data_IF_355568139058
#
_entry.id   IF_355568139058
#
_cell.length_a   1.000
_cell.length_b   1.000
_cell.length_c   1.000
_cell.angle_alpha   90.00
_cell.angle_beta   90.00
_cell.angle_gamma   90.00
#
_symmetry.space_group_name_H-M   'P 1'
#
loop_
_entity.id
_entity.type
_entity.pdbx_description
1 polymer ?
#
# COMPACT_ATOMS: atom_id res chain seq x y z
N UNK A 1 65.10 19.86 2.13
CA UNK A 1 64.20 19.12 3.28
C UNK A 1 62.60 18.61 2.51
N UNK A 2 62.80 17.81 1.83
CA UNK A 2 62.79 16.17 1.62
C UNK A 2 61.76 15.42 2.39
N UNK A 3 61.48 14.55 2.03
CA UNK A 3 60.28 13.67 2.04
C UNK A 3 58.89 13.73 2.71
N UNK A 4 57.54 13.88 1.91
CA UNK A 4 57.40 12.06 1.29
C UNK A 4 56.67 11.11 2.18
N UNK A 5 55.42 10.87 1.53
CA UNK A 5 54.63 9.53 2.25
C UNK A 5 53.01 9.63 1.98
N UNK A 6 53.16 8.82 0.31
CA UNK A 6 52.46 7.87 0.58
C UNK A 6 51.20 7.16 1.27
N UNK A 7 50.41 6.09 0.43
CA UNK A 7 49.38 5.53 0.70
C UNK A 7 48.16 5.74 1.12
N UNK A 8 46.91 5.24 1.07
CA UNK A 8 46.55 3.90 0.49
C UNK A 8 45.14 3.91 -0.79
N UNK A 9 45.16 3.49 -1.56
CA UNK A 9 44.17 3.44 -2.42
C UNK A 9 43.70 1.76 -2.42
N UNK A 10 41.73 1.97 -1.92
CA UNK A 10 41.53 0.78 -1.97
C UNK A 10 40.51 0.57 -2.67
N UNK A 11 40.95 -0.38 -3.97
CA UNK A 11 40.43 -0.59 -4.63
C UNK A 11 40.03 -1.89 -4.75
N UNK A 12 37.92 -1.83 -3.98
CA UNK A 12 37.89 -2.87 -4.33
C UNK A 12 37.15 -4.06 -5.68
N UNK A 13 37.82 -4.53 -6.20
CA UNK A 13 37.52 -5.29 -7.81
C UNK A 13 36.66 -6.63 -6.67
N UNK A 14 35.32 -6.71 -7.07
CA UNK A 14 34.22 -8.27 -7.35
C UNK A 14 34.62 -8.58 -8.52
N UNK A 15 35.26 -9.66 -7.85
CA UNK A 15 35.33 -11.15 -8.99
C UNK A 15 34.74 -11.76 -8.99
N UNK A 16 33.93 -11.76 -10.12
CA UNK A 16 32.98 -12.46 -10.69
C UNK A 16 33.11 -14.25 -9.94
N UNK A 17 32.45 -14.67 -9.31
CA UNK A 17 31.61 -16.31 -9.38
C UNK A 17 31.20 -16.72 -9.76
N UNK A 18 31.23 -17.37 -11.25
CA UNK A 18 30.35 -18.48 -12.04
C UNK A 18 29.96 -19.54 -11.11
N UNK A 19 28.71 -19.80 -10.81
CA UNK A 19 28.04 -21.38 -10.69
C UNK A 19 26.97 -21.77 -11.95
N UNK A 20 27.09 -22.68 -12.03
CA UNK A 20 26.85 -23.46 -13.57
C UNK A 20 25.52 -24.49 -13.21
N UNK A 21 24.54 -24.56 -14.18
CA UNK A 21 23.49 -24.91 -14.79
C UNK A 21 22.68 -25.11 -13.74
N UNK A 22 21.12 -24.88 -14.25
CA UNK A 22 19.83 -25.97 -14.69
C UNK A 22 18.95 -25.20 -15.34
N UNK A 23 19.08 -25.80 -16.79
CA UNK A 23 17.96 -25.26 -17.62
C UNK A 23 17.20 -26.39 -17.83
N UNK A 24 15.24 -25.94 -17.89
CA UNK A 24 14.99 -27.14 -18.18
C UNK A 24 14.28 -27.13 -19.99
N UNK A 25 14.50 -27.83 -20.66
CA UNK A 25 14.55 -27.99 -21.83
C UNK A 25 13.48 -28.75 -21.61
N UNK A 26 11.87 -28.55 -23.08
CA UNK A 26 11.14 -29.37 -23.59
C UNK A 26 9.71 -29.52 -23.13
N UNK A 27 9.07 -28.40 -23.66
CA UNK A 27 7.89 -28.83 -23.99
C UNK A 27 7.30 -30.37 -24.79
N UNK A 28 6.69 -31.14 -24.94
CA UNK A 28 5.79 -31.79 -25.89
C UNK A 28 4.35 -31.51 -26.04
N UNK A 29 4.10 -31.22 -27.44
CA UNK A 29 2.78 -30.59 -28.33
C UNK A 29 2.21 -31.92 -28.35
N UNK A 30 0.89 -31.83 -28.08
CA UNK A 30 -0.36 -33.08 -28.98
C UNK A 30 -1.00 -33.96 -28.14
N UNK A 31 -2.42 -32.94 -28.31
CA UNK A 31 -3.50 -33.13 -29.15
C UNK A 31 -4.31 -34.78 -29.11
N UNK A 32 -5.24 -34.82 -29.12
CA UNK A 32 -6.23 -35.35 -29.55
C UNK A 32 -6.30 -36.73 -28.92
N UNK A 33 -7.97 -37.34 -28.87
CA UNK A 33 -8.41 -38.66 -29.19
C UNK A 33 -8.66 -39.08 -27.62
N UNK A 34 -9.93 -39.07 -27.18
CA UNK A 34 -11.29 -39.65 -27.51
C UNK A 34 -11.84 -40.82 -27.33
N UNK A 35 -13.07 -40.54 -26.48
CA UNK A 35 -14.37 -40.84 -26.84
C UNK A 35 -13.78 -43.06 -25.94
N UNK A 36 -15.25 -42.53 -25.53
CA UNK A 36 -16.20 -44.04 -25.41
C UNK A 36 -15.79 -45.26 -24.19
N UNK A 37 -16.88 -45.44 -23.39
CA UNK A 37 -16.99 -46.95 -22.78
C UNK A 37 -17.89 -46.10 -21.47
N UNK A 38 -19.13 -46.62 -21.65
CA UNK A 38 -20.44 -46.99 -20.75
C UNK A 38 -20.39 -48.16 -20.64
N UNK A 39 -20.02 -48.68 -19.22
CA UNK A 39 -20.49 -49.96 -18.77
C UNK A 39 -21.05 -50.13 -17.48
N UNK A 40 -22.56 -50.02 -17.51
CA UNK A 40 -23.45 -51.05 -16.59
C UNK A 40 -22.89 -52.44 -15.85
N UNK A 41 -22.71 -52.81 -14.75
CA UNK A 41 -23.02 -54.25 -14.83
C UNK A 41 -23.12 -54.32 -12.94
N UNK A 42 -24.17 -55.09 -12.55
CA UNK A 42 -25.12 -54.98 -11.46
C UNK A 42 -25.05 -55.95 -10.44
N UNK A 43 -25.56 -55.86 -9.27
CA UNK A 43 -26.10 -56.98 -8.46
C UNK A 43 -24.61 -57.28 -7.22
N UNK A 44 -24.88 -57.13 -6.01
CA UNK A 44 -24.12 -58.02 -5.18
C UNK A 44 -24.77 -57.37 -3.55
N UNK A 45 -25.14 -58.32 -2.68
CA UNK A 45 -25.95 -58.29 -1.57
C UNK A 45 -25.52 -57.82 -0.70
N UNK A 46 -26.82 -57.30 0.19
CA UNK A 46 -26.83 -57.93 1.57
C UNK A 46 -25.85 -56.51 2.68
N UNK A 47 -26.56 -55.11 3.25
CA UNK A 47 -25.83 -54.94 4.03
C UNK A 47 -26.65 -53.74 5.11
N UNK A 48 -27.13 -54.33 6.00
CA UNK A 48 -28.25 -53.71 7.09
C UNK A 48 -27.46 -52.29 6.84
N UNK A 49 -28.19 -51.44 6.95
CA UNK A 49 -27.30 -50.05 7.52
C UNK A 49 -28.52 -49.03 8.32
N UNK A 50 -28.40 -48.82 9.41
CA UNK A 50 -28.89 -47.76 9.98
C UNK A 50 -29.66 -46.60 9.51
N UNK A 51 -30.70 -45.61 9.49
CA UNK A 51 -30.70 -44.32 9.53
C UNK A 51 -29.87 -43.25 10.56
N UNK A 52 -29.59 -42.42 9.89
CA UNK A 52 -29.19 -41.01 10.74
C UNK A 52 -27.66 -40.91 10.75
N UNK A 53 -27.34 -39.88 10.14
CA UNK A 53 -27.08 -38.76 10.47
C UNK A 53 -26.27 -37.77 8.74
N UNK A 54 -27.24 -36.57 8.86
CA UNK A 54 -26.85 -35.77 7.48
C UNK A 54 -25.83 -35.10 7.54
N UNK A 55 -25.04 -35.33 7.09
CA UNK A 55 -23.92 -34.67 6.33
C UNK A 55 -24.40 -33.26 6.35
N UNK A 56 -23.81 -32.27 7.03
CA UNK A 56 -24.31 -31.04 6.97
C UNK A 56 -22.83 -30.78 5.72
N UNK A 57 -23.60 -30.77 4.80
CA UNK A 57 -22.54 -29.86 3.29
C UNK A 57 -22.33 -28.74 3.93
N UNK A 58 -20.83 -28.41 4.62
CA UNK A 58 -20.62 -27.30 4.71
C UNK A 58 -20.64 -25.95 3.58
N UNK A 59 -21.59 -25.40 3.42
CA UNK A 59 -21.32 -24.24 2.13
C UNK A 59 -20.36 -23.59 2.46
N UNK A 60 -18.97 -23.75 1.48
CA UNK A 60 -18.53 -22.72 1.40
C UNK A 60 -19.27 -21.54 1.47
N UNK A 61 -18.82 -20.61 2.63
CA UNK A 61 -19.26 -19.44 2.63
C UNK A 61 -18.83 -18.68 1.41
N UNK A 62 -18.90 -18.15 0.55
CA UNK A 62 -18.51 -17.18 -0.29
C UNK A 62 -18.00 -16.13 0.48
N UNK A 63 -17.05 -15.83 0.66
CA UNK A 63 -16.64 -14.24 1.09
C UNK A 63 -16.77 -13.72 0.04
N UNK A 64 -17.63 -12.82 -0.35
CA UNK A 64 -18.28 -12.34 -0.93
C UNK A 64 -17.45 -11.04 -0.23
N UNK A 65 -15.69 -10.76 -1.29
CA UNK A 65 -15.65 -9.69 -1.20
C UNK A 65 -16.40 -8.11 -1.57
N UNK A 66 -16.20 -7.34 -0.32
CA UNK A 66 -17.61 -5.97 -0.93
C UNK A 66 -16.61 -5.33 -2.01
N UNK A 67 -16.81 -5.09 -2.93
CA UNK A 67 -16.22 -4.16 -3.25
C UNK A 67 -16.61 -2.86 -2.98
N UNK A 68 -15.58 -2.17 -1.87
CA UNK A 68 -15.63 -1.08 -2.13
C UNK A 68 -16.18 -0.27 -2.81
N UNK A 69 -17.44 0.58 -2.99
CA UNK A 69 -17.72 1.42 -3.64
C UNK A 69 -17.01 2.04 -4.17
N UNK A 70 -17.54 2.82 -5.16
CA UNK A 70 -15.88 3.77 -5.38
C UNK A 70 -16.58 5.17 -5.04
N UNK A 71 -16.69 5.23 -4.07
CA UNK A 71 -17.19 6.90 -3.68
C UNK A 71 -16.01 7.18 -3.20
N UNK A 72 -16.02 8.28 -3.79
CA UNK A 72 -14.88 9.74 -3.58
C UNK A 72 -14.34 9.27 -1.95
N UNK A 73 -13.42 9.22 -1.56
CA UNK A 73 -12.93 9.57 -0.19
C UNK A 73 -13.40 10.81 0.05
N UNK A 74 -14.24 11.38 0.94
CA UNK A 74 -14.81 12.81 1.41
C UNK A 74 -14.15 12.75 2.67
N UNK A 75 -14.60 14.01 3.31
CA UNK A 75 -13.55 14.61 4.43
C UNK A 75 -13.91 13.40 5.72
N UNK A 76 -15.72 13.28 6.13
CA UNK A 76 -15.55 12.12 6.89
C UNK A 76 -15.39 10.80 6.85
N UNK A 77 -14.89 10.29 5.68
CA UNK A 77 -14.42 9.09 5.72
C UNK A 77 -12.63 9.84 5.77
N UNK A 78 -11.99 10.54 5.49
CA UNK A 78 -10.81 10.69 5.52
C UNK A 78 -10.62 11.03 7.10
N UNK A 79 -11.50 11.36 7.75
CA UNK A 79 -11.74 11.99 9.77
C UNK A 79 -11.26 10.33 9.90
N UNK A 80 -11.99 9.00 9.35
CA UNK A 80 -12.35 8.04 10.37
C UNK A 80 -11.36 7.06 9.83
N UNK A 81 -10.66 7.38 8.88
CA UNK A 81 -8.90 6.57 7.88
C UNK A 81 -7.51 6.88 8.97
N UNK A 82 -8.00 8.18 8.90
CA UNK A 82 -6.79 9.26 10.30
C UNK A 82 -6.78 8.57 10.93
N UNK A 83 -7.95 8.31 12.33
CA UNK A 83 -8.34 7.81 13.45
C UNK A 83 -7.32 6.32 13.58
N UNK A 84 -7.98 5.49 12.56
CA UNK A 84 -7.56 4.28 12.18
C UNK A 84 -6.05 4.14 12.12
N UNK A 85 -5.61 4.83 11.17
CA UNK A 85 -3.74 5.47 11.05
C UNK A 85 -3.47 5.96 12.37
N UNK A 86 -3.43 6.88 12.71
CA UNK A 86 -3.17 7.26 13.64
C UNK A 86 -2.96 6.46 15.53
N UNK A 87 -3.52 5.31 15.00
CA UNK A 87 -3.15 4.04 16.33
C UNK A 87 -2.90 3.75 15.88
N UNK A 88 -2.75 3.05 14.84
CA UNK A 88 -1.58 1.81 14.44
C UNK A 88 -0.18 2.11 13.73
N UNK A 89 0.27 3.71 13.79
CA UNK A 89 1.30 4.31 13.01
C UNK A 89 2.15 4.51 14.21
N UNK A 90 1.64 5.59 14.72
CA UNK A 90 2.14 6.56 15.79
C UNK A 90 2.81 5.93 17.18
N UNK A 91 4.62 6.01 16.86
CA UNK A 91 5.29 5.71 17.54
C UNK A 91 6.12 4.51 17.00
N UNK A 92 5.51 4.29 15.72
CA UNK A 92 6.59 3.04 15.12
C UNK A 92 7.17 3.82 14.38
N UNK A 93 8.87 2.84 13.93
CA UNK A 93 9.73 3.49 12.98
C UNK A 93 9.45 2.83 11.48
N UNK A 94 9.54 3.49 10.63
CA UNK A 94 9.95 2.63 8.95
C UNK A 94 11.17 2.06 8.85
N UNK A 95 11.43 0.81 8.58
CA UNK A 95 12.28 0.07 8.68
C UNK A 95 12.98 0.01 7.63
N UNK A 96 11.61 -0.57 6.36
CA UNK A 96 12.05 -0.40 4.16
C UNK A 96 10.50 0.20 3.90
N UNK A 97 11.03 1.28 2.72
CA UNK A 97 10.54 1.66 2.01
C UNK A 97 10.23 0.51 0.77
N UNK A 98 9.12 0.86 0.23
CA UNK A 98 9.18 0.37 -1.33
C UNK A 98 8.59 1.03 -2.19
N UNK A 99 8.90 1.18 -3.56
CA UNK A 99 8.33 2.51 -4.02
C UNK A 99 7.33 1.16 -5.16
N UNK A 100 6.35 1.27 -5.11
CA UNK A 100 5.50 0.65 -6.31
C UNK A 100 5.03 0.89 -7.79
N UNK A 101 4.76 2.51 -7.52
CA UNK A 101 4.38 3.45 -8.64
C UNK A 101 4.76 4.87 -8.67
N UNK A 102 6.21 5.30 -9.37
CA UNK A 102 6.71 6.55 -9.33
C UNK A 102 5.67 7.84 -10.10
N UNK A 103 4.55 7.24 -10.70
CA UNK A 103 4.22 8.43 -11.13
C UNK A 103 3.10 8.92 -10.09
N UNK A 104 2.72 8.17 -8.88
CA UNK A 104 2.11 9.03 -7.84
C UNK A 104 2.56 9.46 -6.85
N UNK A 105 4.27 9.22 -6.88
CA UNK A 105 4.92 10.15 -6.09
C UNK A 105 5.16 11.19 -6.39
N UNK A 106 5.53 12.39 -5.32
CA UNK A 106 5.98 13.84 -5.91
C UNK A 106 6.82 13.98 -5.29
N UNK A 107 7.88 13.24 -5.06
CA UNK A 107 9.26 13.95 -4.32
C UNK A 107 10.21 14.50 -5.13
N UNK A 108 10.53 15.29 -4.90
CA UNK A 108 12.25 16.05 -5.32
C UNK A 108 13.10 15.27 -5.04
N UNK A 109 13.28 14.66 -3.59
CA UNK A 109 14.34 14.02 -3.32
C UNK A 109 14.19 12.48 -3.13
N UNK A 110 15.01 11.82 -2.82
CA UNK A 110 15.33 10.18 -3.16
C UNK A 110 14.26 10.08 -1.53
N UNK A 111 12.99 8.76 -1.82
CA UNK A 111 12.10 9.13 -0.95
C UNK A 111 12.81 7.72 0.33
N UNK A 112 13.67 6.85 -0.83
CA UNK A 112 13.97 5.49 0.49
C UNK A 112 14.31 6.56 1.74
N UNK A 113 15.45 6.86 1.25
CA UNK A 113 16.87 8.10 1.69
C UNK A 113 15.69 8.82 2.69
N UNK A 114 14.96 9.50 2.60
CA UNK A 114 14.32 10.60 3.22
C UNK A 114 12.92 10.04 4.32
N UNK A 115 13.08 8.31 3.76
CA UNK A 115 11.69 7.87 4.97
C UNK A 115 12.29 6.79 5.93
N UNK A 116 13.34 5.87 5.48
CA UNK A 116 14.29 5.22 5.94
C UNK A 116 14.33 5.61 7.21
N UNK A 117 13.87 4.55 8.45
CA UNK A 117 14.57 5.30 9.64
C UNK A 117 13.80 5.92 10.23
N UNK A 118 13.12 6.77 10.08
CA UNK A 118 11.66 7.93 10.35
C UNK A 118 10.70 7.24 11.44
N UNK A 119 10.02 7.87 12.03
CA UNK A 119 9.67 7.50 13.07
C UNK A 119 8.12 8.39 13.32
N UNK A 120 6.87 7.40 12.74
CA UNK A 120 5.29 8.60 13.31
C UNK A 120 5.10 8.91 14.52
N UNK A 121 5.21 10.57 14.21
CA UNK A 121 5.22 11.14 15.13
C UNK A 121 3.85 11.26 15.56
N UNK A 122 2.62 11.63 14.17
CA UNK A 122 1.46 12.14 14.13
C UNK A 122 0.79 11.65 13.07
N UNK A 123 -0.82 11.44 13.05
CA UNK A 123 -1.40 12.12 11.91
C UNK A 123 -2.67 12.36 11.78
N UNK A 124 -2.35 13.42 10.63
CA UNK A 124 -3.29 14.43 10.76
C UNK A 124 -3.97 14.73 9.19
N UNK A 125 -5.09 15.30 9.72
CA UNK A 125 -5.97 15.10 8.03
C UNK A 125 -6.35 16.77 8.04
N UNK A 126 -6.27 17.45 6.82
CA UNK A 126 -6.54 18.60 6.22
C UNK A 126 -7.46 18.35 4.88
N UNK A 127 -8.75 18.95 4.56
CA UNK A 127 -9.60 19.14 3.62
C UNK A 127 -9.51 17.43 2.87
N UNK A 128 -8.78 17.41 1.98
CA UNK A 128 -8.87 15.99 1.36
C UNK A 128 -7.46 15.48 1.20
N UNK A 129 -6.40 16.26 2.31
CA UNK A 129 -5.33 15.53 1.94
C UNK A 129 -5.37 14.69 3.45
N UNK A 130 -4.60 13.19 3.85
CA UNK A 130 -3.56 13.10 4.87
C UNK A 130 -2.19 13.32 5.01
N UNK A 131 -1.98 14.16 6.42
CA UNK A 131 -0.97 14.27 7.07
C UNK A 131 0.05 13.30 7.76
N UNK A 132 1.00 12.95 7.36
CA UNK A 132 1.89 11.77 8.42
C UNK A 132 2.96 12.27 8.97
N UNK A 133 3.04 13.05 10.18
CA UNK A 133 3.80 13.95 10.59
C UNK A 133 4.92 12.94 11.28
N UNK A 134 6.54 13.23 10.57
CA UNK A 134 7.63 11.78 10.91
C UNK A 134 8.58 12.50 11.87
N UNK A 135 9.71 12.33 12.56
CA UNK A 135 10.32 12.64 13.26
C UNK A 135 11.42 14.32 12.64
N UNK A 136 11.82 13.44 11.49
CA UNK A 136 11.85 14.37 10.28
C UNK A 136 11.36 14.50 9.17
N UNK A 137 11.02 15.71 8.89
CA UNK A 137 9.81 15.77 7.61
C UNK A 137 8.51 15.43 7.55
N UNK A 138 7.79 15.10 6.18
CA UNK A 138 6.71 14.68 6.64
C UNK A 138 5.94 13.86 5.40
N UNK A 139 4.99 13.52 5.03
CA UNK A 139 4.25 12.44 3.82
C UNK A 139 2.69 12.88 4.54
N UNK A 140 2.50 13.75 2.76
CA UNK A 140 1.55 14.44 2.56
C UNK A 140 0.69 13.58 1.52
N UNK A 141 -0.16 13.30 1.84
CA UNK A 141 -0.86 12.34 0.70
C UNK A 141 -2.51 12.96 0.31
N UNK A 142 -2.76 13.14 -0.95
CA UNK A 142 -4.28 13.15 -1.23
C UNK A 142 -4.71 11.80 -2.55
N UNK A 143 -5.53 11.40 -1.48
CA UNK A 143 -6.27 9.79 -2.18
C UNK A 143 -6.78 9.81 -3.31
N UNK A 144 -7.38 11.45 -4.05
CA UNK A 144 -8.14 11.74 -4.68
C UNK A 144 -9.22 10.69 -5.12
N UNK A 145 -9.36 9.86 -5.97
CA UNK A 145 -11.10 8.97 -6.50
C UNK A 145 -10.70 7.43 -5.59
N UNK A 146 -8.95 7.20 -5.78
CA UNK A 146 -9.28 5.42 -5.68
C UNK A 146 -7.98 5.25 -4.36
N UNK A 147 -7.35 6.29 -3.67
CA UNK A 147 -6.33 5.87 -2.96
C UNK A 147 -6.98 5.16 -1.77
N UNK A 148 -6.28 4.04 -1.65
CA UNK A 148 -6.90 3.15 -0.32
C UNK A 148 -5.90 2.98 0.69
N UNK A 149 -5.72 3.18 1.57
CA UNK A 149 -4.63 2.72 2.74
C UNK A 149 -4.89 1.58 3.18
N UNK A 150 -4.10 0.52 3.26
CA UNK A 150 -3.70 -0.92 3.92
C UNK A 150 -3.33 -1.18 4.76
N UNK A 151 -3.15 -1.45 6.21
CA UNK A 151 -2.30 -2.35 6.81
C UNK A 151 -2.28 -3.89 6.96
N UNK A 152 -1.26 -4.27 6.22
CA UNK A 152 -1.06 -5.26 6.02
C UNK A 152 -0.24 -6.15 6.58
N UNK A 153 0.42 -7.52 6.78
CA UNK A 153 1.45 -8.32 6.76
C UNK A 153 2.80 -7.72 6.08
N UNK A 154 3.99 -7.01 6.65
CA UNK A 154 5.12 -7.53 5.54
C UNK A 154 5.53 -8.32 4.54
N UNK A 155 5.66 -9.90 4.94
CA UNK A 155 5.43 -10.92 4.03
C UNK A 155 4.46 -11.31 2.99
N UNK A 156 3.43 -10.11 3.33
CA UNK A 156 2.04 -10.61 2.38
C UNK A 156 2.78 -10.02 0.79
N UNK A 157 2.41 -10.69 -0.22
CA UNK A 157 2.67 -9.85 -1.69
C UNK A 157 2.28 -8.66 -1.85
N UNK A 158 2.59 -7.99 -2.50
CA UNK A 158 2.64 -6.38 -2.75
C UNK A 158 1.73 -6.87 -4.02
N UNK A 159 0.34 -5.97 -3.77
CA UNK A 159 -0.61 -6.19 -5.51
C UNK A 159 0.51 -4.85 -6.15
N UNK A 160 -0.14 -5.23 -7.36
CA UNK A 160 0.56 -4.11 -9.04
C UNK A 160 -0.31 -2.95 -9.15
N UNK A 161 -1.17 -2.75 -7.82
CA UNK A 161 -1.60 -1.45 -7.47
C UNK A 161 -1.31 -0.53 -6.35
N UNK A 162 -0.51 -1.51 -5.67
CA UNK A 162 0.56 -0.32 -4.64
C UNK A 162 1.61 0.47 -5.23
N UNK A 163 1.33 2.11 -4.99
CA UNK A 163 2.21 2.64 -5.65
C UNK A 163 3.35 2.93 -4.10
N UNK A 164 2.77 3.02 -2.81
CA UNK A 164 3.60 3.26 -2.48
C UNK A 164 3.42 2.05 -0.88
N UNK A 165 4.84 1.36 0.03
CA UNK A 165 4.57 0.75 1.05
C UNK A 165 5.89 0.92 1.56
N UNK A 166 4.92 1.47 2.98
CA UNK A 166 6.09 1.27 4.60
C UNK A 166 6.06 0.19 5.43
N UNK A 167 7.26 -0.18 5.34
CA UNK A 167 7.38 -1.77 6.33
C UNK A 167 7.59 -1.06 7.72
N UNK A 168 6.84 -1.28 8.73
CA UNK A 168 7.07 -1.22 9.97
C UNK A 168 7.86 -1.84 10.68
N UNK A 169 8.30 -1.39 12.38
CA UNK A 169 9.45 -2.58 12.88
C UNK A 169 8.37 -3.46 13.59
N UNK A 170 7.16 -3.25 13.82
CA UNK A 170 6.24 -4.26 14.31
C UNK A 170 5.77 -4.98 13.06
N UNK A 171 6.44 -5.12 11.86
CA UNK A 171 6.25 -6.42 11.45
C UNK A 171 4.92 -6.11 9.77
N UNK A 172 4.47 -4.61 10.58
CA UNK A 172 3.15 -4.69 9.68
C UNK A 172 3.73 -3.48 8.46
N UNK A 173 2.77 -3.62 7.56
CA UNK A 173 2.96 -2.60 6.03
C UNK A 173 1.90 -1.94 5.82
N UNK A 174 2.73 -0.55 5.94
CA UNK A 174 1.39 0.67 5.76
C UNK A 174 1.50 0.47 3.99
N UNK A 175 0.44 0.33 3.27
CA UNK A 175 0.17 0.08 1.62
C UNK A 175 -0.58 1.36 1.42
N UNK A 176 -0.22 2.34 0.45
CA UNK A 176 -0.61 2.75 -0.22
C UNK A 176 -1.11 2.46 -1.86
N UNK A 177 -2.75 1.99 -2.30
CA UNK A 177 -2.58 1.41 -2.85
C UNK A 177 -3.70 2.13 -4.02
N UNK A 178 -3.28 2.65 -5.09
CA UNK A 178 -4.59 3.47 -6.16
C UNK A 178 -4.18 2.80 -7.59
N UNK A 179 -5.63 2.59 -7.96
CA UNK A 179 -5.98 1.50 -9.11
C UNK A 179 -5.76 2.55 -10.35
N UNK A 180 -6.12 3.84 -10.00
CA UNK A 180 -6.21 5.09 -11.27
C UNK A 180 -5.07 5.55 -10.93
N UNK A 181 -4.35 5.72 -10.58
CA UNK A 181 -2.84 6.51 -10.59
C UNK A 181 -2.97 8.36 -10.21
N UNK A 182 -4.03 8.29 -9.66
CA UNK A 182 -4.13 9.60 -10.08
C UNK A 182 -3.68 10.13 -8.27
N UNK A 183 -3.84 9.69 -7.61
CA UNK A 183 -2.99 9.96 -6.27
C UNK A 183 -2.14 10.99 -5.98
N UNK A 184 -1.78 11.58 -5.12
CA UNK A 184 -0.38 12.21 -4.88
C UNK A 184 0.21 12.14 -3.82
N UNK A 185 1.37 11.50 -3.65
CA UNK A 185 2.15 11.71 -2.45
C UNK A 185 3.15 12.26 -2.43
N UNK A 186 3.02 13.53 -1.59
CA UNK A 186 3.94 14.23 -1.63
C UNK A 186 5.35 13.80 0.01
N UNK A 187 6.60 13.53 -0.25
CA UNK A 187 7.68 13.32 0.75
C UNK A 187 8.33 14.80 1.14
N UNK A 188 8.26 15.51 2.22
CA UNK A 188 9.24 16.74 2.10
C UNK A 188 10.21 16.19 3.57
N UNK A 189 10.78 17.17 3.11
CA UNK A 189 12.20 17.10 4.09
C UNK A 189 12.20 17.86 5.71
N UNK A 190 12.90 18.08 6.76
CA UNK A 190 12.78 18.94 7.30
C UNK A 190 12.89 20.53 7.02
N UNK A 191 11.78 21.28 7.25
CA UNK A 191 11.79 22.28 6.89
C UNK A 191 11.48 22.83 5.30
N UNK A 192 10.77 22.01 4.64
CA UNK A 192 10.08 21.95 2.97
C UNK A 192 8.55 22.45 3.74
N UNK A 193 8.34 23.64 2.92
CA UNK A 193 6.77 24.31 3.60
C UNK A 193 5.60 23.29 2.91
N UNK A 194 4.57 23.39 3.39
CA UNK A 194 3.27 22.69 2.66
C UNK A 194 2.40 23.29 1.88
N UNK A 195 3.36 24.84 1.70
CA UNK A 195 2.80 25.74 0.56
C UNK A 195 3.15 25.07 -0.79
N UNK A 196 4.42 24.36 -0.87
CA UNK A 196 5.12 23.54 -2.16
C UNK A 196 3.86 22.33 -2.59
N UNK A 197 2.92 21.75 -1.77
CA UNK A 197 2.22 20.75 -2.06
C UNK A 197 0.92 21.43 -3.13
N UNK A 198 1.32 21.46 -4.12
CA UNK A 198 0.33 21.24 -4.90
C UNK A 198 -0.89 21.02 -4.42
N UNK A 199 -1.71 22.72 -4.60
CA UNK A 199 -3.43 22.88 -3.82
C UNK A 199 -3.54 22.60 -2.15
N UNK A 200 -2.36 22.44 -1.72
CA UNK A 200 -2.51 22.96 -0.17
C UNK A 200 -2.89 23.85 -0.15
N UNK A 201 -2.28 25.28 -0.49
CA UNK A 201 -1.59 26.31 0.02
C UNK A 201 -3.28 27.02 -0.26
N UNK A 202 -4.26 26.87 -1.45
CA UNK A 202 -5.71 26.99 -1.93
C UNK A 202 -6.54 26.60 -0.81
N UNK A 203 -5.81 25.86 -0.36
CA UNK A 203 -7.29 25.02 1.07
C UNK A 203 -8.06 26.03 1.56
N UNK A 204 -9.45 25.98 1.72
CA UNK A 204 -9.66 26.83 2.81
C UNK A 204 -9.65 26.18 4.47
N UNK A 205 -10.62 27.07 5.08
CA UNK A 205 -10.57 26.98 6.65
C UNK A 205 -10.75 25.29 6.83
N UNK A 206 -10.44 24.49 7.75
CA UNK A 206 -10.91 23.41 7.96
C UNK A 206 -12.12 23.11 8.20
N UNK A 207 -13.22 22.17 8.12
CA UNK A 207 -15.02 22.12 8.01
C UNK A 207 -14.88 21.63 9.94
N UNK A 208 -14.17 21.31 10.20
CA UNK A 208 -14.51 21.19 12.04
C UNK A 208 -13.95 22.68 12.92
N UNK A 209 -13.41 23.46 11.93
CA UNK A 209 -13.13 24.70 12.52
C UNK A 209 -13.70 26.11 12.16
N UNK A 210 -14.92 25.52 11.53
CA UNK A 210 -15.19 26.56 11.01
C UNK A 210 -16.58 27.33 12.00
N UNK A 211 -16.28 28.54 12.22
CA UNK A 211 -17.02 29.04 13.04
C UNK A 211 -18.33 29.69 12.11
N UNK A 212 -19.11 28.98 12.11
CA UNK A 212 -20.35 29.57 11.34
C UNK A 212 -20.69 30.67 11.50
N UNK A 213 -20.72 31.64 10.06
CA UNK A 213 -21.23 33.01 9.90
C UNK A 213 -21.87 33.14 9.05
N UNK A 214 -23.05 33.33 8.35
CA UNK A 214 -24.31 33.34 7.88
C UNK A 214 -23.67 34.85 6.60
N UNK A 215 -22.98 36.00 7.43
CA UNK A 215 -22.66 37.16 6.43
C UNK A 215 -21.12 36.91 6.02
N UNK A 216 -20.38 36.39 6.70
CA UNK A 216 -19.04 35.85 5.41
C UNK A 216 -19.78 34.54 4.65
N UNK A 217 -20.57 33.77 4.84
CA UNK A 217 -20.85 32.87 3.88
C UNK A 217 -21.33 33.27 2.58
N UNK A 218 -22.36 34.51 2.62
CA UNK A 218 -22.71 35.23 1.72
C UNK A 218 -22.00 36.40 1.21
N UNK A 219 -20.73 36.81 1.81
CA UNK A 219 -20.03 37.56 0.52
C UNK A 219 -18.95 36.49 0.09
N UNK A 220 -18.49 35.16 0.42
CA UNK A 220 -18.08 34.42 -0.14
C UNK A 220 -18.75 33.56 -1.42
N UNK A 221 -20.42 33.55 -1.36
CA UNK A 221 -21.13 33.23 -2.30
C UNK A 221 -21.42 33.90 -3.51
N UNK A 222 -20.99 35.20 -3.01
CA UNK A 222 -21.35 36.66 -4.17
C UNK A 222 -19.86 36.78 -5.32
N UNK A 223 -19.18 36.57 -4.38
CA UNK A 223 -17.03 36.44 -5.42
C UNK A 223 -17.17 35.53 -6.51
#
# INVERSE_FOLDING_TARGET
MASGSTSTTVSCAWRSRRSPACSPSARPSRRSRGCRGCARSSAGSSGRRSPGRRASTICPSRAGSRRSRTDVPEWPDLHVVRGRLEKALVGREITLVRIGDPLVLRARVDVERALAHRVFRAVRHRGKFLLFELDRGRIVVNPMLAGVFELANAESKLTRTTALSLVLDDGNDLRYRDDKRMGKVHVLEEGDDLGDVHGFADLGPDAGTLDWNATEFAERARA
#
